data_IF_044485454765
#
_entry.id   IF_044485454765
#
_cell.length_a   1.000
_cell.length_b   1.000
_cell.length_c   1.000
_cell.angle_alpha   90.00
_cell.angle_beta   90.00
_cell.angle_gamma   90.00
#
_symmetry.space_group_name_H-M   'P 1'
#
loop_
_entity.id
_entity.type
_entity.pdbx_description
1 polymer ?
#
# COMPACT_ATOMS: atom_id res chain seq x y z
N UNK A 1 17.03 12.98 13.01
CA UNK A 1 16.55 12.44 12.45
C UNK A 1 16.44 11.08 12.58
N UNK A 2 15.39 10.62 12.86
CA UNK A 2 15.06 9.01 13.14
C UNK A 2 14.85 7.85 11.53
N UNK A 3 15.52 6.28 11.73
CA UNK A 3 15.29 6.03 10.57
C UNK A 3 13.86 5.75 10.22
N UNK A 4 13.29 5.57 9.07
CA UNK A 4 12.02 5.01 8.96
C UNK A 4 12.13 3.26 9.21
N UNK A 5 11.22 3.31 10.19
CA UNK A 5 10.34 1.83 10.58
C UNK A 5 10.81 0.91 9.84
N UNK A 6 10.37 0.93 8.60
CA UNK A 6 10.43 0.27 6.93
C UNK A 6 11.26 1.07 5.75
N UNK A 7 12.10 0.50 5.56
CA UNK A 7 12.72 1.47 4.15
C UNK A 7 11.40 1.78 3.39
N UNK A 8 11.40 2.62 2.53
CA UNK A 8 10.71 2.69 1.13
C UNK A 8 11.45 1.80 0.15
N UNK A 9 10.67 0.96 -0.86
CA UNK A 9 10.70 0.44 -2.27
C UNK A 9 10.53 1.11 -3.62
N UNK A 10 10.84 2.12 -3.55
CA UNK A 10 10.29 3.20 -4.79
C UNK A 10 11.47 3.65 -5.94
N UNK A 11 12.34 2.34 -6.65
CA UNK A 11 13.06 2.72 -7.50
C UNK A 11 12.46 3.15 -8.32
N UNK A 12 12.90 4.12 -9.87
CA UNK A 12 12.03 4.65 -11.02
C UNK A 12 11.44 3.03 -11.73
N UNK A 13 10.69 3.56 -12.47
CA UNK A 13 9.86 2.69 -13.50
C UNK A 13 9.40 1.84 -13.20
N UNK A 14 8.35 2.09 -11.62
CA UNK A 14 7.76 0.95 -11.41
C UNK A 14 6.21 1.38 -12.03
N UNK A 15 5.61 0.58 -11.96
CA UNK A 15 3.96 0.25 -12.57
C UNK A 15 3.19 0.93 -11.56
N UNK A 16 3.02 0.21 -9.79
CA UNK A 16 2.22 0.34 -9.07
C UNK A 16 3.32 0.76 -7.91
N UNK A 17 2.41 1.41 -7.04
CA UNK A 17 2.94 1.08 -5.36
C UNK A 17 1.97 0.50 -4.52
N UNK A 18 2.03 -0.01 -3.18
CA UNK A 18 1.26 -0.07 -2.65
C UNK A 18 1.39 1.02 -1.45
N UNK A 19 0.72 1.53 -1.13
CA UNK A 19 0.50 2.37 0.50
C UNK A 19 0.27 1.91 1.25
N UNK A 20 0.35 1.78 2.58
CA UNK A 20 -0.03 1.38 3.74
C UNK A 20 -0.30 2.65 4.79
N UNK A 21 -1.23 2.12 5.71
CA UNK A 21 -1.11 3.39 7.09
C UNK A 21 0.54 3.29 7.52
N UNK A 22 0.59 2.04 8.51
CA UNK A 22 2.11 2.22 9.04
C UNK A 22 2.45 0.58 9.40
N UNK A 23 3.62 0.25 9.16
CA UNK A 23 4.07 -1.13 9.29
C UNK A 23 3.19 -1.77 11.20
N UNK A 24 2.67 -2.79 10.94
CA UNK A 24 2.50 -3.22 12.30
C UNK A 24 3.55 -3.54 13.22
N UNK A 25 3.13 -3.96 14.72
CA UNK A 25 4.52 -4.45 15.14
C UNK A 25 5.14 -5.52 14.95
N UNK A 26 4.51 -6.44 14.23
CA UNK A 26 4.80 -7.71 13.53
C UNK A 26 6.50 -7.61 12.46
N UNK A 27 5.53 -6.51 11.45
CA UNK A 27 6.57 -6.05 10.43
C UNK A 27 7.60 -5.42 10.97
N UNK A 28 7.32 -4.20 12.20
CA UNK A 28 8.71 -3.38 12.10
C UNK A 28 9.93 -4.24 12.61
N UNK A 29 9.15 -5.33 14.06
CA UNK A 29 10.25 -6.33 14.89
C UNK A 29 10.56 -7.16 13.52
N UNK A 30 10.33 -7.79 12.06
CA UNK A 30 10.68 -8.51 11.67
C UNK A 30 11.80 -7.48 10.24
N UNK A 31 11.54 -6.45 10.23
CA UNK A 31 11.90 -5.18 9.14
C UNK A 31 11.26 -5.70 7.98
N UNK A 32 10.08 -6.17 7.39
CA UNK A 32 9.21 -6.50 6.15
C UNK A 32 8.16 -6.15 6.42
N UNK A 33 7.28 -5.61 5.36
CA UNK A 33 6.30 -5.05 4.77
C UNK A 33 5.10 -6.24 5.05
N UNK A 34 4.07 -6.16 5.52
CA UNK A 34 2.98 -6.93 5.95
C UNK A 34 3.42 -8.30 6.39
N UNK A 35 4.12 -8.58 7.62
CA UNK A 35 4.69 -9.87 7.91
C UNK A 35 3.93 -10.79 8.80
N UNK A 36 2.70 -9.93 9.33
CA UNK A 36 1.99 -10.69 10.43
C UNK A 36 1.78 -12.28 9.45
N UNK A 37 1.39 -13.22 10.10
CA UNK A 37 1.20 -15.00 9.42
C UNK A 37 0.02 -14.00 9.36
N UNK A 38 -1.09 -13.77 9.97
CA UNK A 38 -2.66 -13.71 9.78
C UNK A 38 -3.15 -12.31 8.67
N UNK A 39 -1.82 -11.90 7.79
CA UNK A 39 -2.15 -10.72 6.88
C UNK A 39 -2.10 -11.45 5.78
N UNK A 40 -2.86 -11.19 4.88
CA UNK A 40 -3.52 -11.39 3.54
C UNK A 40 -2.45 -11.14 2.19
N UNK A 41 -2.23 -9.89 2.51
CA UNK A 41 -1.19 -9.13 1.45
C UNK A 41 -0.37 -10.27 0.82
N UNK A 42 0.19 -11.11 0.98
CA UNK A 42 1.19 -12.16 0.22
C UNK A 42 0.36 -13.12 -0.60
N UNK A 43 -0.31 -13.49 0.52
CA UNK A 43 -1.93 -14.47 -0.80
C UNK A 43 -2.53 -13.82 -1.13
N UNK A 44 -3.12 -12.64 -1.56
CA UNK A 44 -3.81 -12.04 -2.22
C UNK A 44 -2.93 -11.64 -3.63
N UNK A 45 -1.71 -10.99 -3.38
CA UNK A 45 -0.91 -10.77 -4.57
C UNK A 45 -0.61 -11.71 -5.63
N UNK A 46 -0.63 -12.94 -5.09
CA UNK A 46 -0.44 -14.71 -5.78
C UNK A 46 -1.83 -14.80 -6.25
N UNK A 47 -3.10 -14.75 -5.88
CA UNK A 47 -4.17 -14.98 -6.01
C UNK A 47 -4.35 -13.92 -7.04
N UNK A 48 -4.22 -12.38 -7.08
CA UNK A 48 -5.00 -11.45 -7.80
C UNK A 48 -3.74 -11.50 -9.31
N UNK A 49 -2.29 -12.11 -9.24
CA UNK A 49 -1.37 -12.34 -10.32
C UNK A 49 -0.69 -10.98 -10.45
N UNK A 50 -0.29 -10.55 -9.09
CA UNK A 50 0.52 -9.97 -9.64
C UNK A 50 2.16 -10.31 -9.11
N UNK A 51 2.30 -11.17 -8.08
CA UNK A 51 3.23 -12.51 -8.07
C UNK A 51 3.12 -13.34 -8.87
N UNK A 52 4.26 -14.18 -9.75
CA UNK A 52 4.40 -16.07 -10.06
C UNK A 52 3.89 -16.86 -9.46
N UNK A 53 4.12 -16.85 -7.87
CA UNK A 53 3.42 -17.68 -6.68
C UNK A 53 3.87 -16.82 -5.00
N UNK A 54 3.11 -18.00 -4.64
CA UNK A 54 3.27 -16.82 -3.23
C UNK A 54 4.53 -16.83 -2.66
N UNK A 55 4.71 -15.37 -2.76
CA UNK A 55 5.78 -14.59 -1.78
C UNK A 55 5.70 -14.91 -0.25
N UNK A 56 6.66 -14.57 0.36
CA UNK A 56 7.13 -14.66 1.71
C UNK A 56 7.15 -12.89 1.81
N UNK A 57 7.16 -12.44 3.31
CA UNK A 57 7.88 -11.17 3.55
C UNK A 57 8.69 -10.69 3.24
N UNK A 58 9.57 -11.60 2.98
CA UNK A 58 11.45 -11.61 3.15
C UNK A 58 11.75 -11.34 1.51
N UNK A 59 10.30 -11.72 0.88
CA UNK A 59 10.67 -11.61 -0.58
C UNK A 59 9.86 -9.95 -1.11
N UNK A 60 10.29 -8.90 -0.08
CA UNK A 60 9.46 -7.32 -0.77
C UNK A 60 10.68 -6.88 -1.33
N UNK A 61 11.94 -6.97 -1.12
CA UNK A 61 13.12 -6.27 -2.10
C UNK A 61 12.79 -6.56 -3.02
N UNK A 62 11.96 -7.82 -4.41
CA UNK A 62 12.32 -8.49 -5.03
C UNK A 62 10.94 -7.93 -6.29
N UNK A 63 10.10 -7.15 -5.25
CA UNK A 63 8.79 -6.67 -5.58
C UNK A 63 9.43 -5.64 -7.11
N UNK A 64 10.27 -4.35 -7.10
CA UNK A 64 10.37 -3.84 -8.45
C UNK A 64 10.80 -4.75 -9.63
N UNK A 65 11.57 -5.91 -9.42
CA UNK A 65 11.15 -6.97 -10.52
C UNK A 65 10.07 -6.84 -11.01
N UNK A 66 9.24 -6.60 -10.65
CA UNK A 66 8.14 -7.31 -11.24
C UNK A 66 7.17 -5.30 -11.57
N UNK A 67 7.74 -4.64 -10.97
CA UNK A 67 7.33 -2.89 -11.18
C UNK A 67 6.60 -2.58 -10.44
N UNK A 68 6.21 -3.68 -8.76
CA UNK A 68 5.71 -3.33 -8.05
C UNK A 68 6.83 -2.68 -6.65
N UNK A 69 6.48 -1.46 -6.09
CA UNK A 69 6.84 -0.74 -4.93
C UNK A 69 6.30 -0.77 -3.87
N UNK A 70 6.49 -0.33 -2.22
CA UNK A 70 5.96 -0.33 -1.53
C UNK A 70 6.48 0.92 -1.14
N UNK A 71 5.78 1.29 -0.10
CA UNK A 71 5.89 2.45 1.36
C UNK A 71 4.51 2.63 2.18
N UNK A 72 4.89 3.43 3.26
CA UNK A 72 3.70 3.59 4.16
C UNK A 72 3.74 4.89 4.50
N UNK A 73 2.45 6.00 4.74
CA UNK A 73 2.16 6.77 4.95
C UNK A 73 2.52 7.62 6.50
N UNK A 74 2.97 6.65 7.48
CA UNK A 74 3.80 6.95 8.54
C UNK A 74 4.96 6.35 8.47
N UNK A 75 6.21 7.14 8.13
CA UNK A 75 7.48 5.98 8.35
C UNK A 75 8.39 6.00 9.49
N UNK A 76 7.76 6.62 10.57
CA UNK A 76 8.50 6.88 11.59
C UNK A 76 7.87 6.06 12.88
N UNK A 77 6.18 5.58 13.01
CA UNK A 77 5.65 4.74 13.99
C UNK A 77 5.06 3.64 13.33
N UNK A 78 4.28 2.60 14.19
CA UNK A 78 4.30 1.29 14.25
C UNK A 78 3.45 0.74 14.78
N UNK A 79 1.89 0.16 14.22
CA UNK A 79 1.17 -0.52 15.24
C UNK A 79 -0.22 -0.18 14.20
N UNK A 80 -1.42 -0.58 14.85
CA UNK A 80 -2.44 -0.42 14.42
C UNK A 80 -3.10 1.32 14.04
N UNK A 81 -3.48 1.62 13.12
CA UNK A 81 -4.35 3.04 13.23
C UNK A 81 -4.51 3.89 14.33
N UNK A 82 -5.42 2.96 15.23
CA UNK A 82 -5.96 3.43 16.32
C UNK A 82 -5.18 3.90 17.34
N UNK A 83 -3.77 3.12 17.23
CA UNK A 83 -2.79 3.48 17.94
C UNK A 83 -1.24 4.61 17.70
N UNK A 84 -2.13 5.04 16.36
CA UNK A 84 -0.56 6.34 16.35
C UNK A 84 -0.68 7.46 16.31
N UNK A 85 -0.01 7.98 16.53
CA UNK A 85 -0.05 9.31 16.96
C UNK A 85 -0.83 9.97 16.00
N UNK A 86 -1.61 10.82 16.45
CA UNK A 86 -2.27 12.45 15.48
C UNK A 86 -1.55 12.71 14.00
N UNK A 87 -0.22 12.99 14.22
CA UNK A 87 0.23 13.46 13.33
C UNK A 87 1.72 12.42 12.71
N UNK A 88 1.25 11.18 12.84
CA UNK A 88 1.69 9.81 12.24
C UNK A 88 1.87 9.77 10.61
N UNK A 89 1.19 10.65 10.62
CA UNK A 89 0.84 10.69 8.61
C UNK A 89 1.70 11.85 8.22
N UNK A 90 2.54 11.56 7.50
CA UNK A 90 3.34 12.85 6.96
C UNK A 90 3.27 12.53 5.17
N UNK A 91 1.49 13.20 5.04
CA UNK A 91 0.80 13.40 3.68
C UNK A 91 2.49 14.03 2.91
N UNK A 92 2.62 15.36 3.35
CA UNK A 92 3.21 16.02 2.12
C UNK A 92 4.75 15.17 1.92
N UNK A 93 5.45 14.43 2.85
CA UNK A 93 6.53 13.68 2.26
C UNK A 93 5.74 12.62 1.54
N UNK A 94 4.99 11.74 1.49
CA UNK A 94 4.13 10.32 0.67
C UNK A 94 3.96 11.29 -0.53
N UNK A 95 3.44 12.27 -0.83
CA UNK A 95 3.29 13.00 -2.45
C UNK A 95 4.33 13.54 -2.83
N UNK A 96 5.61 13.76 -1.67
CA UNK A 96 6.81 14.39 -2.79
C UNK A 96 7.34 12.82 -3.19
N UNK A 97 7.58 11.81 -2.21
CA UNK A 97 7.92 10.40 -2.82
C UNK A 97 7.05 10.15 -3.80
N UNK A 98 6.03 9.85 -3.71
CA UNK A 98 5.40 9.29 -4.75
C UNK A 98 5.88 10.09 -6.36
N UNK A 99 5.73 11.31 -6.41
CA UNK A 99 6.12 11.83 -7.41
C UNK A 99 7.27 11.93 -7.90
N UNK A 100 8.14 11.68 -7.14
CA UNK A 100 9.32 11.60 -7.58
C UNK A 100 9.31 9.59 -8.20
N UNK A 101 9.07 9.23 -7.79
CA UNK A 101 8.79 7.39 -8.25
C UNK A 101 8.09 7.62 -9.47
N UNK A 102 7.35 8.73 -9.41
CA UNK A 102 6.09 8.55 -10.67
C UNK A 102 5.43 6.98 -11.21
N UNK A 103 5.10 6.09 -10.50
CA UNK A 103 4.32 5.21 -10.98
C UNK A 103 2.98 5.37 -11.90
N UNK A 104 2.74 4.23 -12.01
CA UNK A 104 1.71 4.31 -13.32
C UNK A 104 0.20 4.41 -12.46
N UNK A 105 0.40 3.88 -11.32
CA UNK A 105 -0.84 3.45 -10.24
C UNK A 105 -0.30 3.82 -8.86
N UNK A 106 -1.21 4.42 -8.02
CA UNK A 106 -0.89 4.37 -6.50
C UNK A 106 -1.66 3.63 -5.65
N UNK A 107 -2.07 2.82 -5.09
CA UNK A 107 -2.69 2.11 -4.76
C UNK A 107 -2.75 1.45 -2.92
N UNK A 108 -3.84 2.19 -2.08
CA UNK A 108 -3.74 2.61 -0.67
C UNK A 108 -4.33 0.85 0.02
N UNK A 109 -3.46 0.02 0.38
CA UNK A 109 -3.53 -0.96 1.13
C UNK A 109 -5.03 -0.69 2.14
N UNK A 110 -5.50 0.27 2.53
CA UNK A 110 -6.33 0.53 3.49
C UNK A 110 -7.12 1.93 3.26
N UNK A 111 -8.89 2.13 3.43
CA UNK A 111 -8.98 3.37 3.44
C UNK A 111 -8.35 4.34 4.21
N UNK A 112 -7.64 4.17 5.36
CA UNK A 112 -7.48 5.07 6.36
C UNK A 112 -6.62 6.00 5.62
N UNK A 113 -5.38 5.69 5.13
CA UNK A 113 -4.12 6.47 4.44
C UNK A 113 -4.79 6.94 3.27
N UNK A 114 -5.36 6.25 2.17
CA UNK A 114 -6.15 6.70 1.53
C UNK A 114 -7.42 8.58 1.87
N UNK A 115 -7.84 8.37 2.92
CA UNK A 115 -8.81 9.08 3.78
C UNK A 115 -8.01 10.32 3.72
N UNK A 116 -6.82 10.29 4.55
CA UNK A 116 -5.75 11.50 4.95
C UNK A 116 -4.94 12.39 3.73
N UNK A 117 -4.71 11.29 2.61
CA UNK A 117 -4.44 11.73 1.37
C UNK A 117 -5.17 12.39 0.67
N UNK A 118 -6.68 11.99 0.62
CA UNK A 118 -7.95 12.49 0.03
C UNK A 118 -8.69 13.84 0.67
N UNK A 119 -8.29 14.07 1.56
CA UNK A 119 -8.75 14.61 2.55
C UNK A 119 -10.62 14.23 2.49
N UNK A 120 -10.53 13.29 2.82
CA UNK A 120 -12.29 12.73 2.35
C UNK A 120 -11.99 11.22 3.85
N UNK A 121 -13.73 11.38 4.54
CA UNK A 121 -14.23 10.74 5.54
C UNK A 121 -14.30 9.48 4.49
N UNK A 122 -13.64 8.54 5.28
CA UNK A 122 -13.50 7.07 4.97
C UNK A 122 -14.59 6.18 4.77
N UNK A 123 -15.98 6.56 5.02
CA UNK A 123 -17.06 6.73 4.68
C UNK A 123 -17.77 7.09 3.58
N UNK A 124 -17.14 8.13 2.97
CA UNK A 124 -16.97 8.93 1.52
C UNK A 124 -16.40 7.87 0.48
N UNK A 125 -15.54 7.45 0.69
CA UNK A 125 -14.13 6.29 0.03
C UNK A 125 -14.93 4.93 -0.37
N UNK A 126 -15.02 4.61 -1.69
CA UNK A 126 -15.57 3.68 -1.94
C UNK A 126 -14.10 2.80 -2.29
N UNK A 127 -14.04 1.51 -2.86
CA UNK A 127 -12.76 0.20 -3.01
C UNK A 127 -12.88 0.51 -4.71
N UNK A 128 -11.89 0.63 -5.10
CA UNK A 128 -11.36 0.27 -6.40
C UNK A 128 -10.51 1.77 -6.59
N UNK A 129 -11.35 2.71 -8.21
CA UNK A 129 -10.56 3.49 -8.92
C UNK A 129 -11.02 4.98 -8.14
N UNK A 130 -10.58 5.86 -7.69
CA UNK A 130 -10.93 6.99 -7.09
C UNK A 130 -10.13 8.08 -7.77
N UNK A 131 -10.65 9.48 -7.69
CA UNK A 131 -10.15 10.01 -8.22
C UNK A 131 -9.15 10.87 -6.88
N UNK A 132 -8.04 11.20 -7.60
CA UNK A 132 -7.02 11.98 -6.62
C UNK A 132 -6.65 13.76 -7.03
N UNK A 133 -5.48 13.76 -6.38
CA UNK A 133 -4.73 15.30 -6.85
C UNK A 133 -4.50 15.54 -8.08
N UNK A 134 -4.65 16.55 -8.81
CA UNK A 134 -4.13 16.31 -10.45
C UNK A 134 -2.75 16.16 -10.60
N UNK A 135 -1.54 15.99 -10.19
CA UNK A 135 -0.51 16.27 -9.36
C UNK A 135 0.18 14.68 -8.83
N UNK A 136 -1.12 14.09 -8.39
CA UNK A 136 -0.62 12.58 -8.07
C UNK A 136 -1.10 11.22 -9.18
N UNK A 137 -0.45 10.45 -9.40
CA UNK A 137 -0.88 9.03 -9.93
C UNK A 137 -2.28 8.71 -9.96
N UNK A 138 -3.08 7.97 -10.67
CA UNK A 138 -4.10 7.73 -10.60
C UNK A 138 -4.53 6.55 -8.96
N UNK A 139 -4.86 7.11 -8.45
CA UNK A 139 -5.49 6.35 -6.82
C UNK A 139 -6.33 4.99 -7.39
N UNK A 140 -5.71 3.92 -6.63
CA UNK A 140 -6.83 2.44 -6.33
C UNK A 140 -7.04 2.44 -4.73
N UNK A 141 -7.82 2.51 -4.33
CA UNK A 141 -8.26 1.87 -2.92
C UNK A 141 -8.46 0.22 -2.54
N UNK A 142 -8.10 0.25 -1.79
CA UNK A 142 -8.43 -1.23 -1.41
C UNK A 142 -8.67 -1.73 -0.15
N UNK A 143 -9.07 -3.34 0.21
CA UNK A 143 -9.75 -3.42 1.55
C UNK A 143 -8.64 -3.77 2.68
N UNK A 144 -8.10 -3.38 3.56
CA UNK A 144 -7.54 -3.64 4.44
C UNK A 144 -7.09 -5.67 4.78
N UNK A 145 -5.53 -5.88 4.47
CA UNK A 145 -5.26 -7.74 4.81
C UNK A 145 -5.12 -7.59 5.97
N UNK A 146 -4.71 -6.57 6.43
CA UNK A 146 -5.05 -7.10 7.89
C UNK A 146 -5.84 -7.96 8.75
N UNK A 147 -5.34 -8.64 9.75
CA UNK A 147 -6.47 -9.68 10.86
C UNK A 147 -7.58 -9.31 11.56
N UNK A 148 -7.04 -7.79 11.78
CA UNK A 148 -8.01 -6.67 12.67
C UNK A 148 -9.27 -6.58 11.78
N UNK A 149 -9.00 -6.10 9.92
CA UNK A 149 -10.15 -5.41 9.28
C UNK A 149 -10.49 -7.02 8.39
N UNK A 150 -10.88 -8.29 9.18
CA UNK A 150 -11.47 -9.10 8.36
C UNK A 150 -12.88 -9.10 8.15
N UNK A 151 -13.74 -7.97 9.13
CA UNK A 151 -15.28 -7.88 8.61
C UNK A 151 -15.21 -7.43 7.31
N UNK A 152 -14.21 -6.58 6.73
CA UNK A 152 -14.80 -5.73 5.61
C UNK A 152 -13.73 -6.46 4.80
N UNK A 153 -13.03 -7.42 4.85
CA UNK A 153 -12.33 -8.10 3.67
C UNK A 153 -13.69 -8.51 2.27
N UNK A 154 -12.92 -8.11 1.31
CA UNK A 154 -13.56 -8.01 -0.13
C UNK A 154 -11.92 -8.17 -0.80
N UNK A 155 -12.14 -9.71 -1.61
CA UNK A 155 -10.91 -10.17 -2.71
C UNK A 155 -10.82 -9.14 -3.83
N UNK A 156 -12.07 -8.77 -4.12
CA UNK A 156 -12.77 -8.15 -5.45
C UNK A 156 -11.72 -7.08 -6.33
N UNK A 157 -11.83 -6.05 -5.03
CA UNK A 157 -11.03 -5.18 -5.80
C UNK A 157 -10.00 -4.98 -5.89
N UNK A 158 -8.92 -6.25 -4.88
CA UNK A 158 -7.93 -6.64 -5.18
C UNK A 158 -7.21 -7.63 -6.64
N UNK A 159 -8.50 -8.23 -7.14
CA UNK A 159 -8.64 -9.45 -8.03
C UNK A 159 -8.67 -8.01 -9.55
N UNK A 160 -9.47 -7.15 -9.16
CA UNK A 160 -9.52 -5.97 -10.25
C UNK A 160 -8.60 -5.25 -10.83
N UNK A 161 -7.67 -4.93 -9.68
CA UNK A 161 -6.54 -4.24 -9.69
C UNK A 161 -5.32 -5.18 -10.31
N UNK A 162 -5.41 -6.33 -10.17
CA UNK A 162 -4.33 -7.19 -10.50
C UNK A 162 -4.79 -7.70 -11.75
N UNK A 163 -5.93 -7.49 -12.40
CA UNK A 163 -6.25 -7.47 -13.88
C UNK A 163 -5.94 -6.61 -14.39
N UNK A 164 -6.18 -4.70 -14.32
CA UNK A 164 -5.49 -4.22 -14.79
C UNK A 164 -4.06 -3.84 -14.74
N UNK A 165 -3.37 -4.52 -13.66
CA UNK A 165 -1.65 -4.87 -13.74
C UNK A 165 -1.03 -5.60 -14.72
N UNK A 166 -2.00 -7.13 -14.82
CA UNK A 166 -1.48 -8.11 -16.01
C UNK A 166 -2.07 -7.73 -17.49
N UNK A 167 -3.14 -7.14 -17.48
CA UNK A 167 -2.97 -5.80 -18.80
C UNK A 167 -2.02 -5.16 -19.34
N UNK A 168 -1.20 -4.79 -18.85
CA UNK A 168 -0.62 -3.73 -19.39
C UNK A 168 -0.76 -2.57 -19.35
N UNK A 169 -2.59 -2.18 -18.93
CA UNK A 169 -3.04 -1.29 -19.10
C UNK A 169 -2.49 0.36 -18.89
N UNK A 170 -2.50 0.71 -19.93
CA UNK A 170 -2.44 2.54 -19.50
C UNK A 170 -3.19 2.99 -18.05
N UNK A 171 -2.09 4.01 -17.35
CA UNK A 171 -2.40 5.05 -16.61
C UNK A 171 -4.13 5.61 -16.32
#
# INVERSE_FOLDING_TARGET
>A
MTDPVLPDVLPAGLRLVFCGSAPGAVSAARGAYYAHPGNRFWPILAEAGFTPSRWTPRDFPRLPMLGIGLTDLAKHASGNDADLPVDAYDVPGLCQRIRAAAPAMLAFTAKAPASAVLGRKTAAIGYGRVEGPPDMPPIWVLPSTSGSGVRHWDPRPWLALGAWFRSGGPA
#
